data_IF_820022253798
#
_entry.id   IF_820022253798
#
_cell.length_a   1.000
_cell.length_b   1.000
_cell.length_c   1.000
_cell.angle_alpha   90.00
_cell.angle_beta   90.00
_cell.angle_gamma   90.00
#
_symmetry.space_group_name_H-M   'P 1'
#
loop_
_entity.id
_entity.type
_entity.pdbx_description
1 polymer ?
#
# COMPACT_ATOMS: atom_id res chain seq x y z
N UNK A 1 10.39 16.75 -0.37
CA UNK A 1 10.29 17.27 1.21
C UNK A 1 12.08 17.63 1.46
N UNK A 2 11.66 19.30 1.88
CA UNK A 2 13.34 19.15 2.21
C UNK A 2 13.78 18.96 3.62
N UNK A 3 15.17 18.50 3.89
CA UNK A 3 15.73 18.71 5.44
C UNK A 3 15.03 19.22 6.66
N UNK A 4 14.98 20.54 6.50
CA UNK A 4 13.79 21.43 7.68
C UNK A 4 12.86 21.00 7.68
N UNK A 5 11.88 20.56 7.22
CA UNK A 5 10.70 20.13 7.12
C UNK A 5 10.84 19.03 8.16
N UNK A 6 11.72 17.89 7.30
CA UNK A 6 11.58 16.99 8.06
C UNK A 6 11.96 17.08 9.56
N UNK A 7 12.83 17.77 9.92
CA UNK A 7 13.56 18.15 11.63
C UNK A 7 12.12 18.84 12.47
N UNK A 8 11.23 19.62 11.59
CA UNK A 8 10.35 20.38 12.90
C UNK A 8 9.51 19.14 12.48
N UNK A 9 8.85 18.09 11.44
CA UNK A 9 7.87 17.23 11.65
C UNK A 9 8.86 16.16 12.52
N UNK A 10 9.64 15.83 12.88
CA UNK A 10 10.13 14.95 13.74
C UNK A 10 9.89 15.50 15.30
N UNK A 11 10.39 16.93 15.57
CA UNK A 11 10.47 17.72 16.62
C UNK A 11 8.90 17.47 17.65
N UNK A 12 7.88 17.73 16.26
CA UNK A 12 6.09 17.87 16.43
C UNK A 12 5.92 16.42 16.87
N UNK A 13 6.48 15.44 16.48
CA UNK A 13 6.15 13.95 16.46
C UNK A 13 6.98 13.58 17.32
N UNK A 14 7.57 14.09 18.13
CA UNK A 14 8.71 13.65 19.21
C UNK A 14 7.92 14.20 20.70
N UNK A 15 7.33 15.30 20.55
CA UNK A 15 6.33 15.90 21.33
C UNK A 15 4.72 15.82 21.52
N UNK A 16 4.26 15.19 20.52
CA UNK A 16 2.82 15.01 20.58
C UNK A 16 2.72 13.30 19.96
N UNK A 17 3.57 12.88 19.16
CA UNK A 17 3.29 11.45 18.78
C UNK A 17 3.23 10.33 19.77
N UNK A 18 3.59 9.31 19.38
CA UNK A 18 3.66 7.91 20.35
C UNK A 18 4.99 7.96 20.54
N UNK A 19 4.95 7.42 22.21
CA UNK A 19 6.25 7.02 22.33
C UNK A 19 6.79 5.73 23.00
N UNK A 20 6.78 5.15 21.73
CA UNK A 20 7.20 3.35 21.38
C UNK A 20 8.26 3.89 20.23
N UNK A 21 9.42 3.23 20.90
CA UNK A 21 10.99 3.23 20.04
C UNK A 21 11.13 1.67 19.50
N UNK A 22 10.37 1.02 20.02
CA UNK A 22 10.89 -0.48 19.95
C UNK A 22 10.97 -0.86 18.10
N UNK A 23 11.41 -1.48 17.55
CA UNK A 23 11.70 -1.51 16.39
C UNK A 23 11.44 -3.09 15.98
N UNK A 24 11.03 -3.14 14.74
CA UNK A 24 10.46 -4.54 13.97
C UNK A 24 11.86 -4.84 13.44
N UNK A 25 12.39 -5.62 13.61
CA UNK A 25 14.05 -6.29 12.50
C UNK A 25 13.36 -6.64 11.03
N UNK A 26 12.67 -6.00 10.60
CA UNK A 26 12.31 -6.83 9.16
C UNK A 26 13.83 -6.22 8.37
N UNK A 27 14.31 -7.81 7.48
CA UNK A 27 15.28 -7.89 6.28
C UNK A 27 14.51 -8.46 5.02
N UNK A 28 15.05 -6.97 4.37
CA UNK A 28 14.42 -6.39 3.04
C UNK A 28 16.11 -7.16 2.04
N UNK A 29 16.96 -8.08 2.65
CA UNK A 29 17.93 -8.13 1.58
C UNK A 29 17.16 -9.72 1.11
N UNK A 30 17.73 -9.24 -0.73
CA UNK A 30 17.58 -10.42 -1.39
C UNK A 30 15.89 -10.71 -1.49
N UNK A 31 14.68 -9.91 -0.86
CA UNK A 31 13.28 -10.04 -1.02
C UNK A 31 13.42 -9.41 -2.30
N UNK A 32 11.88 -9.69 -3.12
CA UNK A 32 11.29 -9.66 -4.25
C UNK A 32 10.92 -7.93 -4.32
N UNK A 33 11.29 -7.01 -5.08
CA UNK A 33 11.03 -5.84 -5.19
C UNK A 33 9.43 -5.87 -5.99
N UNK A 34 8.91 -4.53 -5.35
CA UNK A 34 7.39 -4.78 -6.16
C UNK A 34 7.41 -4.75 -7.77
N UNK A 35 8.32 -4.17 -8.45
CA UNK A 35 7.98 -4.59 -9.89
C UNK A 35 7.97 -6.11 -10.06
N UNK A 36 8.83 -7.17 -9.30
CA UNK A 36 9.05 -8.55 -9.34
C UNK A 36 7.59 -9.02 -9.45
N UNK A 37 6.89 -8.70 -8.16
CA UNK A 37 5.53 -8.61 -7.66
C UNK A 37 4.63 -8.58 -8.81
N UNK A 38 4.89 -7.83 -9.05
CA UNK A 38 3.68 -6.99 -10.30
C UNK A 38 3.73 -7.99 -11.19
N UNK A 39 4.91 -7.93 -11.68
CA UNK A 39 5.04 -8.82 -12.68
C UNK A 39 4.64 -10.35 -12.97
N UNK A 40 5.11 -11.00 -11.59
CA UNK A 40 4.46 -12.37 -11.68
C UNK A 40 3.38 -12.44 -11.07
N UNK A 41 2.54 -11.23 -10.23
CA UNK A 41 1.06 -11.72 -10.57
C UNK A 41 0.17 -11.05 -12.10
N UNK A 42 0.79 -10.49 -12.82
CA UNK A 42 0.40 -10.17 -14.29
C UNK A 42 0.97 -11.68 -15.15
N UNK A 43 1.69 -12.45 -14.72
CA UNK A 43 2.25 -13.73 -15.46
C UNK A 43 1.49 -14.61 -14.97
N UNK A 44 0.74 -15.03 -14.25
CA UNK A 44 0.09 -15.78 -13.81
C UNK A 44 -1.27 -15.74 -13.87
N UNK A 45 -2.00 -15.01 -15.10
CA UNK A 45 -3.12 -14.28 -15.18
C UNK A 45 -2.98 -13.34 -16.36
N UNK A 46 -4.15 -13.49 -17.56
CA UNK A 46 -4.19 -13.06 -18.72
C UNK A 46 -4.67 -11.24 -18.36
N UNK A 47 -4.09 -10.58 -17.11
CA UNK A 47 -3.96 -9.08 -17.10
C UNK A 47 -3.47 -8.46 -18.24
N UNK A 48 -4.43 -6.96 -18.60
CA UNK A 48 -4.20 -6.32 -19.55
C UNK A 48 -3.71 -4.93 -19.58
N UNK A 49 -4.68 -4.58 -18.27
CA UNK A 49 -5.10 -3.25 -18.05
C UNK A 49 -4.78 -3.16 -16.49
N UNK A 50 -3.47 -1.87 -16.65
CA UNK A 50 -3.08 -1.61 -15.30
C UNK A 50 -3.09 -0.14 -14.98
N UNK A 51 -3.00 0.41 -13.68
CA UNK A 51 -3.20 1.25 -12.97
C UNK A 51 -2.41 1.48 -11.65
N UNK A 52 -1.27 2.51 -11.91
CA UNK A 52 -0.34 2.81 -10.96
C UNK A 52 -1.23 4.31 -10.57
N UNK A 53 -1.06 4.62 -9.26
CA UNK A 53 -1.27 6.19 -8.34
C UNK A 53 0.02 6.21 -7.80
N UNK A 54 0.47 7.29 -8.18
CA UNK A 54 2.00 7.61 -7.41
C UNK A 54 3.03 7.20 -8.18
N UNK A 55 3.45 7.76 -9.70
CA UNK A 55 4.61 7.27 -10.09
C UNK A 55 6.09 7.89 -10.18
N UNK A 56 6.02 8.95 -9.30
CA UNK A 56 7.36 9.67 -9.18
C UNK A 56 8.09 9.80 -10.51
N UNK A 57 9.19 9.09 -10.42
CA UNK A 57 10.15 8.71 -11.20
C UNK A 57 9.92 7.64 -12.17
N UNK A 58 9.01 6.81 -12.50
CA UNK A 58 8.65 5.55 -13.17
C UNK A 58 9.69 4.76 -13.09
N UNK A 59 10.15 4.34 -11.71
CA UNK A 59 10.54 3.29 -11.13
C UNK A 59 9.85 1.97 -11.40
N UNK A 60 8.74 2.08 -11.25
CA UNK A 60 8.07 1.10 -11.48
C UNK A 60 7.21 1.48 -12.68
N UNK A 61 6.48 2.19 -13.39
CA UNK A 61 5.87 1.94 -14.32
C UNK A 61 6.69 2.09 -15.91
N UNK A 62 7.44 2.90 -15.96
CA UNK A 62 8.49 2.03 -17.08
C UNK A 62 8.58 1.08 -17.49
N UNK A 63 8.72 0.51 -15.87
CA UNK A 63 9.06 -1.60 -15.94
C UNK A 63 8.02 -2.59 -16.33
N UNK A 64 6.90 -2.38 -16.26
CA UNK A 64 5.43 -3.08 -16.16
C UNK A 64 5.10 -2.57 -18.08
N UNK A 65 5.21 -3.79 -18.90
CA UNK A 65 5.59 -4.04 -20.04
C UNK A 65 3.96 -4.96 -20.46
N UNK A 66 3.03 -3.84 -20.42
CA UNK A 66 1.33 -3.69 -20.64
C UNK A 66 1.41 -2.68 -21.69
N UNK A 67 0.58 -2.82 -22.57
CA UNK A 67 0.03 -2.06 -23.80
C UNK A 67 -0.87 -0.85 -23.05
N UNK A 68 -1.84 -1.65 -22.50
CA UNK A 68 -2.38 -0.75 -21.59
C UNK A 68 -2.42 -0.28 -19.98
N UNK A 69 -1.35 0.39 -19.96
CA UNK A 69 -1.59 1.12 -19.08
C UNK A 69 -1.44 2.56 -18.52
N UNK A 70 -2.18 3.23 -17.56
CA UNK A 70 -2.40 4.24 -16.93
C UNK A 70 -1.62 4.44 -15.79
N UNK A 71 -0.29 5.90 -15.81
CA UNK A 71 0.24 6.08 -14.91
C UNK A 71 -0.27 7.52 -13.87
N UNK A 72 -1.11 7.83 -12.78
CA UNK A 72 -1.72 9.33 -12.23
C UNK A 72 -0.74 9.41 -11.47
N UNK A 73 -0.11 10.51 -11.65
CA UNK A 73 0.90 11.56 -10.74
C UNK A 73 0.97 13.35 -11.01
N UNK A 74 0.69 13.95 -9.94
CA UNK A 74 -0.03 15.30 -9.83
C UNK A 74 1.26 16.43 -10.44
N UNK A 75 2.44 15.74 -9.70
CA UNK A 75 3.70 16.27 -10.01
C UNK A 75 4.46 15.10 -11.33
N UNK A 76 4.82 14.14 -11.15
CA UNK A 76 6.15 13.48 -12.05
C UNK A 76 6.15 11.88 -12.53
N UNK A 77 6.24 11.84 -13.79
CA UNK A 77 6.25 10.27 -13.88
C UNK A 77 4.83 9.99 -14.43
N UNK A 78 4.33 9.09 -14.88
CA UNK A 78 3.53 8.20 -15.30
C UNK A 78 2.79 9.08 -16.64
N UNK A 79 1.46 9.01 -16.97
CA UNK A 79 1.16 9.26 -18.78
C UNK A 79 -0.32 10.36 -18.39
N UNK A 80 -0.58 10.37 -16.97
CA UNK A 80 -1.79 11.32 -16.15
C UNK A 80 -1.17 12.38 -15.87
N UNK A 81 -1.37 13.70 -15.65
CA UNK A 81 -1.09 14.67 -14.44
C UNK A 81 -2.15 14.84 -13.78
N UNK A 82 -2.72 14.31 -12.93
CA UNK A 82 -3.81 14.51 -11.61
C UNK A 82 -3.53 14.13 -10.65
N UNK A 83 -3.96 14.37 -9.58
CA UNK A 83 -4.47 13.37 -8.45
C UNK A 83 -5.22 12.49 -8.27
N UNK A 84 -5.16 11.80 -7.72
CA UNK A 84 -5.87 10.18 -7.59
C UNK A 84 -7.16 10.31 -7.38
N UNK A 85 -7.62 11.48 -6.50
CA UNK A 85 -9.52 12.22 -6.54
C UNK A 85 -9.67 12.20 -7.86
N UNK A 86 -8.99 13.79 -8.57
CA UNK A 86 -9.37 14.20 -10.07
C UNK A 86 -9.36 12.93 -11.01
N UNK A 87 -8.35 11.95 -11.19
CA UNK A 87 -8.46 10.65 -11.93
C UNK A 87 -9.59 10.00 -11.83
N UNK A 88 -10.18 9.59 -10.74
CA UNK A 88 -11.25 8.73 -10.36
C UNK A 88 -12.31 9.68 -10.29
N UNK A 89 -12.61 10.44 -10.25
CA UNK A 89 -13.58 11.49 -10.40
C UNK A 89 -14.38 11.04 -11.93
N UNK A 90 -13.31 11.47 -13.13
CA UNK A 90 -13.46 11.51 -14.36
C UNK A 90 -13.11 10.15 -15.36
N UNK A 91 -12.85 8.69 -14.05
CA UNK A 91 -12.34 7.48 -14.51
C UNK A 91 -13.67 6.91 -15.30
N UNK A 92 -13.50 6.37 -16.48
CA UNK A 92 -14.45 5.49 -17.18
C UNK A 92 -13.91 4.00 -17.42
N UNK A 93 -12.43 3.87 -17.29
CA UNK A 93 -12.17 2.76 -17.45
C UNK A 93 -12.35 2.05 -16.20
N UNK A 94 -12.15 0.41 -16.22
CA UNK A 94 -11.55 -0.37 -15.56
C UNK A 94 -10.21 -1.28 -15.65
N UNK A 95 -10.01 -1.91 -14.31
CA UNK A 95 -8.45 -1.95 -14.35
C UNK A 95 -8.18 -3.52 -14.01
N UNK A 96 -7.49 -4.88 -14.40
CA UNK A 96 -7.18 -5.91 -14.23
C UNK A 96 -6.26 -5.70 -12.66
N UNK A 97 -5.23 -4.97 -12.44
CA UNK A 97 -4.31 -4.48 -11.36
C UNK A 97 -4.41 -3.25 -11.74
N UNK A 98 -4.05 -2.60 -10.06
CA UNK A 98 -3.97 -1.35 -9.23
C UNK A 98 -3.42 -1.71 -8.70
N UNK A 99 -1.82 -0.58 -8.80
CA UNK A 99 -1.08 -0.26 -8.15
C UNK A 99 -0.91 1.06 -7.55
N UNK A 100 -0.56 1.04 -5.95
CA UNK A 100 -1.07 2.35 -5.21
C UNK A 100 0.23 2.29 -4.56
N UNK A 101 0.90 3.47 -4.62
CA UNK A 101 2.64 4.05 -4.08
C UNK A 101 1.81 5.92 -4.54
N UNK A 102 0.79 6.53 -4.13
CA UNK A 102 1.05 7.85 -3.68
C UNK A 102 1.32 8.45 -2.28
N UNK A 103 0.46 9.27 -2.44
CA UNK A 103 0.19 9.84 -1.20
C UNK A 103 0.35 8.93 0.94
N UNK A 104 1.01 8.41 1.52
CA UNK A 104 1.78 7.36 2.32
C UNK A 104 0.58 7.99 3.70
N UNK A 105 -0.24 8.29 3.36
CA UNK A 105 -1.57 8.29 4.62
C UNK A 105 -2.75 7.51 4.61
N UNK A 106 -3.30 7.04 5.60
CA UNK A 106 -4.01 6.08 6.06
C UNK A 106 -5.88 6.79 5.03
N UNK A 107 -5.63 7.96 5.63
CA UNK A 107 -6.82 8.16 4.89
C UNK A 107 -7.29 8.51 3.16
N UNK A 108 -5.86 8.71 2.86
CA UNK A 108 -6.00 8.74 1.12
C UNK A 108 -5.97 7.17 0.66
N UNK A 109 -4.75 6.60 1.11
CA UNK A 109 -4.43 4.97 0.76
C UNK A 109 -6.14 4.01 1.11
N UNK A 110 -6.77 4.60 2.11
CA UNK A 110 -8.17 4.20 2.43
C UNK A 110 -9.05 4.80 0.72
N UNK A 111 -8.80 5.85 0.65
CA UNK A 111 -9.84 6.65 -0.38
C UNK A 111 -9.29 6.19 -1.48
N UNK A 112 -8.19 5.86 -1.65
CA UNK A 112 -7.78 5.47 -3.29
C UNK A 112 -8.11 3.41 -3.21
N UNK A 113 -7.88 2.98 -2.62
CA UNK A 113 -8.57 1.31 -2.53
C UNK A 113 -9.73 1.73 -2.69
N UNK A 114 -10.83 2.60 -1.61
CA UNK A 114 -12.27 2.49 -1.88
C UNK A 114 -12.54 3.03 -3.70
N UNK A 115 -11.90 3.92 -4.36
CA UNK A 115 -11.59 4.05 -5.50
C UNK A 115 -11.85 3.00 -6.48
N UNK A 116 -10.30 2.05 -6.32
CA UNK A 116 -9.89 1.42 -7.30
C UNK A 116 -11.11 -0.15 -7.23
N UNK A 117 -11.52 -0.17 -6.67
CA UNK A 117 -12.40 -1.25 -5.95
C UNK A 117 -13.69 -1.15 -6.75
N UNK A 118 -14.02 0.07 -7.08
CA UNK A 118 -15.31 0.41 -8.17
C UNK A 118 -14.87 0.55 -9.54
N UNK A 119 -13.66 0.08 -10.04
CA UNK A 119 -12.88 0.31 -11.25
C UNK A 119 -11.84 -1.03 -11.63
N UNK A 120 -12.35 -1.98 -10.45
CA UNK A 120 -11.66 -3.27 -10.67
C UNK A 120 -12.49 -4.37 -11.51
N UNK A 121 -11.81 -4.79 -12.59
CA UNK A 121 -12.68 -5.78 -13.20
C UNK A 121 -12.35 -7.30 -12.17
N UNK A 122 -13.36 -8.12 -13.00
CA UNK A 122 -13.49 -9.14 -12.15
C UNK A 122 -12.10 -10.09 -11.99
N UNK A 123 -11.92 -10.60 -10.71
CA UNK A 123 -10.41 -11.17 -10.51
C UNK A 123 -9.32 -10.13 -10.62
N UNK A 124 -9.90 -8.95 -10.71
CA UNK A 124 -8.60 -8.20 -10.62
C UNK A 124 -7.89 -8.24 -8.90
N UNK A 125 -6.55 -7.71 -8.66
CA UNK A 125 -6.18 -7.16 -8.00
C UNK A 125 -5.82 -5.27 -7.41
N UNK A 126 -5.82 -5.59 -6.10
CA UNK A 126 -5.12 -4.06 -5.49
C UNK A 126 -3.98 -4.13 -5.18
N UNK A 127 -2.45 -3.91 -5.33
CA UNK A 127 -1.62 -4.21 -4.95
C UNK A 127 -1.07 -2.33 -3.71
N UNK A 128 -0.57 -2.42 -2.94
CA UNK A 128 -0.18 -1.63 -1.93
C UNK A 128 1.27 -1.54 -1.52
N UNK A 129 2.02 -0.41 -1.77
CA UNK A 129 3.49 -0.43 -1.05
C UNK A 129 3.44 -0.04 0.31
N UNK A 130 4.40 0.05 0.66
CA UNK A 130 4.82 0.43 2.37
C UNK A 130 3.93 0.48 3.54
N UNK A 131 3.49 -1.15 3.24
CA UNK A 131 2.63 -1.61 4.24
C UNK A 131 3.10 -2.21 5.46
N UNK A 132 4.90 -2.27 6.03
CA UNK A 132 5.29 -2.91 7.03
C UNK A 132 6.26 -2.17 7.80
N UNK A 133 6.08 -0.98 8.42
CA UNK A 133 7.06 0.06 8.87
C UNK A 133 8.11 -0.97 9.89
N UNK A 134 9.05 -0.78 9.83
CA UNK A 134 9.74 -0.98 11.17
C UNK A 134 9.95 -0.36 12.56
N UNK A 135 9.34 0.75 12.26
CA UNK A 135 9.45 2.07 13.71
C UNK A 135 8.19 2.62 13.71
N UNK A 136 8.27 3.20 15.06
CA UNK A 136 7.39 4.16 14.91
C UNK A 136 7.15 5.80 13.90
N UNK A 137 8.79 5.68 13.83
CA UNK A 137 9.71 7.00 13.16
C UNK A 137 9.17 6.80 11.69
N UNK A 138 9.51 5.19 11.33
CA UNK A 138 9.11 5.36 9.60
C UNK A 138 7.38 5.42 9.13
N UNK A 139 6.41 5.20 10.13
CA UNK A 139 5.40 5.44 9.57
C UNK A 139 4.76 6.75 10.30
N UNK A 140 5.52 7.35 11.08
CA UNK A 140 4.86 9.11 11.77
C UNK A 140 4.08 9.78 10.57
N UNK A 141 3.07 9.95 10.68
CA UNK A 141 2.51 11.17 10.35
C UNK A 141 2.65 12.58 11.05
N UNK A 142 2.91 13.68 10.74
CA UNK A 142 3.53 13.92 9.41
C UNK A 142 4.87 13.00 9.06
N UNK A 143 5.29 12.66 7.87
CA UNK A 143 6.46 12.17 7.32
C UNK A 143 7.88 13.40 8.41
N UNK A 144 8.66 12.48 8.80
CA UNK A 144 9.57 12.73 10.02
C UNK A 144 11.19 11.97 9.68
N UNK A 145 11.02 11.58 8.72
CA UNK A 145 12.55 10.62 8.18
C UNK A 145 12.54 10.54 6.36
N UNK A 146 13.38 10.12 6.03
CA UNK A 146 13.49 9.74 4.59
C UNK A 146 12.99 9.12 4.27
N UNK A 147 13.15 7.61 4.96
CA UNK A 147 12.86 5.86 4.69
C UNK A 147 11.52 6.30 5.23
N UNK A 148 10.35 6.74 4.64
CA UNK A 148 9.22 6.76 5.34
C UNK A 148 7.70 5.89 5.01
N UNK A 149 7.19 5.12 5.76
CA UNK A 149 6.01 4.12 4.86
C UNK A 149 4.82 4.97 4.97
N UNK A 150 4.91 6.40 5.60
CA UNK A 150 3.75 6.49 6.72
C UNK A 150 2.76 5.52 7.12
N UNK A 151 1.92 5.70 7.19
CA UNK A 151 0.64 4.89 8.29
C UNK A 151 -0.44 4.06 7.36
N UNK A 152 0.16 3.82 6.47
CA UNK A 152 -0.37 2.43 5.07
C UNK A 152 -1.22 1.88 5.98
N UNK A 153 -0.61 1.00 6.47
CA UNK A 153 -0.81 -0.25 6.84
C UNK A 153 -1.88 -0.51 8.15
N UNK A 154 -2.62 0.56 8.41
CA UNK A 154 -3.91 1.00 8.88
C UNK A 154 -4.96 0.54 8.01
N UNK A 155 -4.70 0.88 6.74
CA UNK A 155 -5.71 1.02 5.87
C UNK A 155 -5.78 -0.88 5.56
N UNK A 156 -4.03 -1.65 5.33
CA UNK A 156 -4.23 -3.02 5.46
C UNK A 156 -5.07 -3.31 6.54
N UNK A 157 -5.07 -3.62 7.46
CA UNK A 157 -6.00 -3.66 9.05
C UNK A 157 -7.13 -3.45 9.12
N UNK A 158 -7.71 -2.34 7.96
CA UNK A 158 -8.91 -2.12 8.25
C UNK A 158 -9.37 -2.94 6.83
N UNK A 159 -8.62 -3.01 5.98
CA UNK A 159 -9.43 -3.81 4.58
C UNK A 159 -9.89 -5.75 5.37
N UNK A 160 -8.52 -5.83 6.19
CA UNK A 160 -8.50 -7.18 6.73
C UNK A 160 -9.84 -7.73 7.93
N UNK A 161 -10.51 -6.66 8.23
CA UNK A 161 -12.03 -6.70 9.12
C UNK A 161 -13.15 -6.77 7.97
N UNK A 162 -12.97 -6.51 6.19
CA UNK A 162 -14.09 -6.87 5.81
C UNK A 162 -14.15 -8.10 5.14
N UNK A 163 -15.70 -8.48 5.03
CA UNK A 163 -16.24 -9.86 4.65
C UNK A 163 -15.91 -10.12 3.47
N UNK A 164 -16.02 -9.02 2.19
CA UNK A 164 -15.93 -9.19 0.82
C UNK A 164 -14.66 -9.14 0.14
N UNK A 165 -13.50 -8.65 1.08
CA UNK A 165 -11.97 -7.92 0.87
C UNK A 165 -11.08 -9.55 1.82
N UNK A 166 -10.53 -10.03 0.64
CA UNK A 166 -9.88 -11.35 1.23
C UNK A 166 -8.38 -10.34 0.53
N UNK A 167 -7.57 -10.37 1.98
CA UNK A 167 -6.01 -9.60 1.97
C UNK A 167 -5.25 -9.80 2.48
N UNK A 168 -4.00 -9.89 1.64
CA UNK A 168 -2.80 -10.16 2.27
C UNK A 168 -1.56 -9.07 2.35
N UNK A 169 -0.18 -9.43 3.19
CA UNK A 169 1.21 -8.67 2.68
C UNK A 169 2.10 -9.54 2.35
N UNK A 170 2.15 -9.93 1.08
CA UNK A 170 3.77 -10.22 1.08
C UNK A 170 4.77 -9.87 1.71
N UNK A 171 5.64 -10.52 2.25
CA UNK A 171 6.81 -9.86 2.83
C UNK A 171 7.95 -9.79 1.32
N UNK A 172 8.23 -8.35 1.07
CA UNK A 172 8.43 -8.06 0.07
C UNK A 172 8.59 -6.54 0.26
N UNK A 173 9.66 -5.90 -0.16
CA UNK A 173 10.06 -4.64 -0.54
C UNK A 173 9.27 -3.51 0.95
N UNK A 174 9.79 -3.99 1.35
CA UNK A 174 9.09 -2.90 2.54
C UNK A 174 7.69 -3.06 3.04
N UNK A 175 7.00 -4.28 2.98
CA UNK A 175 5.74 -4.97 2.59
C UNK A 175 4.60 -4.36 1.70
N UNK A 176 4.20 -5.46 0.41
CA UNK A 176 3.37 -5.07 -0.51
C UNK A 176 1.67 -6.16 -0.19
N UNK A 177 0.87 -5.02 0.59
CA UNK A 177 -0.40 -4.95 0.83
C UNK A 177 -1.28 -5.77 -0.67
N UNK A 178 -2.04 -6.62 -0.48
CA UNK A 178 -2.82 -7.55 -2.05
C UNK A 178 -3.99 -7.63 -1.37
N UNK A 179 -4.59 -7.14 -2.40
CA UNK A 179 -6.51 -6.82 -1.96
C UNK A 179 -7.13 -7.78 -3.04
N UNK A 180 -7.78 -8.53 -2.85
CA UNK A 180 -8.80 -9.11 -3.77
C UNK A 180 -10.41 -8.72 -3.59
N UNK A 181 -11.44 -8.53 -4.26
CA UNK A 181 -12.53 -8.58 -4.12
C UNK A 181 -13.42 -9.50 -4.45
N UNK A 182 -13.17 -10.02 -3.37
CA UNK A 182 -13.73 -11.64 -2.77
C UNK A 182 -14.10 -12.03 -1.31
N UNK A 183 -14.73 -12.99 -1.33
CA UNK A 183 -14.98 -13.41 0.28
C UNK A 183 -13.49 -13.56 1.02
N UNK A 184 -13.30 -13.20 2.13
CA UNK A 184 -12.41 -12.60 3.26
C UNK A 184 -12.05 -14.14 3.31
N UNK A 185 -10.95 -15.14 3.29
CA UNK A 185 -10.93 -16.74 3.86
C UNK A 185 -10.24 -16.12 5.12
N UNK A 186 -9.56 -15.26 5.69
CA UNK A 186 -9.30 -14.94 7.27
C UNK A 186 -9.26 -13.83 7.63
N UNK A 187 -10.41 -13.35 7.71
CA UNK A 187 -11.03 -12.17 8.58
C UNK A 187 -10.31 -11.67 10.19
N UNK A 188 -10.01 -10.78 9.91
CA UNK A 188 -9.48 -9.71 10.78
C UNK A 188 -10.47 -9.58 11.97
N UNK A 189 -10.59 -10.27 13.30
CA UNK A 189 -11.31 -9.94 14.39
C UNK A 189 -10.67 -8.83 15.26
N UNK A 190 -11.26 -7.70 14.87
CA UNK A 190 -10.54 -6.15 15.42
C UNK A 190 -11.52 -5.25 16.54
N UNK A 191 -11.80 -5.66 17.43
CA UNK A 191 -12.71 -4.39 18.24
C UNK A 191 -12.50 -2.87 17.92
N UNK A 192 -12.09 -2.39 16.85
CA UNK A 192 -12.30 -1.18 16.98
C UNK A 192 -13.46 -0.32 15.61
N UNK A 193 -13.71 0.80 15.70
CA UNK A 193 -14.10 1.37 14.53
C UNK A 193 -13.64 2.66 13.92
N UNK A 194 -12.55 2.89 14.62
CA UNK A 194 -11.25 3.85 14.27
C UNK A 194 -9.68 3.73 13.97
N UNK A 195 -10.18 2.88 13.08
CA UNK A 195 -8.60 2.59 12.49
C UNK A 195 -7.18 3.56 12.18
N UNK A 196 -7.40 4.57 12.07
CA UNK A 196 -6.76 6.09 12.15
C UNK A 196 -5.88 6.21 13.60
N UNK A 197 -6.83 5.79 14.52
CA UNK A 197 -6.36 6.07 15.99
C UNK A 197 -5.24 4.63 16.18
N UNK A 198 -5.00 3.74 15.69
CA UNK A 198 -4.10 2.60 16.00
C UNK A 198 -3.04 2.97 16.23
N UNK A 199 -2.15 2.15 16.86
CA UNK A 199 -1.04 2.87 17.41
C UNK A 199 0.10 2.09 17.08
N UNK A 200 1.41 2.69 16.87
CA UNK A 200 2.56 1.31 16.21
C UNK A 200 3.10 0.94 17.32
N UNK A 201 2.62 0.86 18.89
CA UNK A 201 2.97 0.04 19.92
C UNK A 201 1.67 -1.38 19.36
N UNK A 202 0.51 -0.78 19.35
CA UNK A 202 -0.53 -2.79 18.42
C UNK A 202 -0.02 -2.95 17.26
N UNK A 203 0.55 -2.14 16.35
CA UNK A 203 1.12 -2.98 15.09
C UNK A 203 2.25 -3.47 15.25
N UNK A 204 3.21 -3.34 16.42
CA UNK A 204 4.30 -4.15 16.80
C UNK A 204 4.25 -4.93 17.65
N UNK A 205 3.03 -5.45 18.25
CA UNK A 205 2.98 -6.82 19.13
C UNK A 205 2.20 -7.29 17.80
N UNK A 206 1.62 -7.08 16.99
CA UNK A 206 0.33 -7.56 16.54
C UNK A 206 0.72 -8.00 14.44
N UNK A 207 1.97 -7.25 14.36
CA UNK A 207 1.88 -7.45 12.84
C UNK A 207 1.34 -8.38 12.17
N UNK A 208 2.10 -10.08 12.64
CA UNK A 208 2.29 -10.98 11.79
C UNK A 208 0.37 -11.25 11.70
N UNK A 209 -0.52 -11.12 13.08
CA UNK A 209 -2.00 -11.34 12.58
C UNK A 209 -2.62 -10.34 11.78
N UNK A 210 -2.12 -8.99 12.36
CA UNK A 210 -2.78 -7.39 11.08
C UNK A 210 -2.85 -7.29 9.84
N UNK A 211 -1.51 -8.50 9.29
CA UNK A 211 -0.32 -8.19 8.06
C UNK A 211 -1.28 -9.69 7.25
N UNK A 212 -1.10 -10.20 7.72
CA UNK A 212 -1.65 -11.52 7.23
C UNK A 212 -0.38 -12.17 6.48
N UNK A 213 0.69 -12.05 6.70
CA UNK A 213 1.99 -11.76 6.29
C UNK A 213 2.16 -13.38 5.34
N UNK A 214 2.15 -13.48 4.02
CA UNK A 214 2.64 -14.71 3.16
C UNK A 214 4.32 -14.00 2.56
N UNK A 215 5.09 -15.31 2.30
CA UNK A 215 6.06 -14.94 1.50
C UNK A 215 5.73 -14.59 -0.09
N UNK A 216 6.87 -14.65 -0.84
CA UNK A 216 6.33 -14.43 -2.18
C UNK A 216 6.30 -15.92 -3.39
N UNK A 217 6.69 -16.81 -2.34
CA UNK A 217 6.67 -18.06 -3.63
C UNK A 217 5.25 -18.65 -3.05
N UNK A 218 4.74 -18.03 -1.98
CA UNK A 218 2.81 -18.29 -1.86
C UNK A 218 2.10 -17.61 -2.73
N UNK A 219 2.22 -16.50 -3.39
CA UNK A 219 1.56 -16.10 -4.28
C UNK A 219 1.18 -16.74 -5.16
N UNK A 220 1.57 -17.49 -5.78
CA UNK A 220 0.81 -18.41 -6.84
C UNK A 220 -0.54 -19.23 -6.09
N UNK A 221 -0.45 -19.45 -5.03
CA UNK A 221 -1.77 -19.94 -4.51
C UNK A 221 -2.96 -19.30 -4.38
N UNK A 222 -2.49 -17.52 -4.70
CA UNK A 222 -3.82 -16.70 -4.20
C UNK A 222 -4.71 -16.82 -5.60
N UNK A 223 -4.19 -17.55 -6.72
CA UNK A 223 -4.51 -17.26 -8.29
C UNK A 223 -5.12 -18.73 -8.40
#
# INVERSE_FOLDING_TARGET
MNKVQIRLNRFYNYIFGEKFYKKIPFNWNNKPSRVELIKKIISLNTYKEYLEIGCDNDQVFSKIDLKNKLGVDPVSGGNIRKTSDDFFSTNIKNFDIVFIDGLHTYEQVKKDIKNSLNFLNPRGVIILHDCLPSSYWQQATPRSQYKWTGDVWKAIVEMRTKEYLDTYTCYADMGLGIIFNRSNSNILKLDTKNFKRLKFKEFFYNYKNFMNIINYQEIQKLF
#
